data_IF_574962879393
#
_entry.id   IF_574962879393
#
_cell.length_a   1.000
_cell.length_b   1.000
_cell.length_c   1.000
_cell.angle_alpha   90.00
_cell.angle_beta   90.00
_cell.angle_gamma   90.00
#
_symmetry.space_group_name_H-M   'P 1'
#
loop_
_entity.id
_entity.type
_entity.pdbx_description
1 polymer ?
#
# COMPACT_ATOMS: atom_id res chain seq x y z
N UNK A 1 10.50 4.74 18.89
CA UNK A 1 10.44 6.03 17.64
C UNK A 1 11.84 5.90 17.00
N UNK A 2 12.16 5.65 16.17
CA UNK A 2 13.27 5.59 15.62
C UNK A 2 13.00 6.66 14.11
N UNK A 3 13.96 7.38 13.61
CA UNK A 3 13.63 8.78 12.35
C UNK A 3 14.41 7.96 11.60
N UNK A 4 14.44 7.40 10.46
CA UNK A 4 15.11 7.26 9.26
C UNK A 4 15.86 8.36 8.79
N UNK A 5 17.07 8.52 7.76
CA UNK A 5 17.40 9.49 6.99
C UNK A 5 16.55 9.40 5.75
N UNK A 6 15.80 10.41 5.42
CA UNK A 6 15.39 10.79 3.72
C UNK A 6 14.29 9.56 3.54
N UNK A 7 14.43 8.61 3.31
CA UNK A 7 13.61 7.43 2.31
C UNK A 7 13.76 6.25 3.04
N UNK A 8 12.36 5.70 2.91
CA UNK A 8 11.66 4.01 3.42
C UNK A 8 12.66 3.41 2.30
N UNK A 9 13.01 3.37 1.35
CA UNK A 9 13.99 2.77 0.55
C UNK A 9 14.66 1.18 1.39
N UNK A 10 15.68 2.05 2.32
CA UNK A 10 16.23 0.70 2.91
C UNK A 10 15.46 -0.48 3.96
N UNK A 11 14.29 -0.12 4.05
CA UNK A 11 13.24 -1.02 4.64
C UNK A 11 12.90 -2.11 3.46
N UNK A 12 12.55 -1.85 2.18
CA UNK A 12 12.01 -2.52 1.47
C UNK A 12 13.31 -3.15 0.47
N UNK A 13 13.04 -4.74 0.40
CA UNK A 13 13.96 -4.85 -0.20
C UNK A 13 14.38 -5.09 -1.62
N UNK A 14 15.67 -4.88 -2.22
CA UNK A 14 15.27 -4.49 -3.93
C UNK A 14 14.31 -5.74 -4.51
N UNK A 15 13.65 -5.22 -5.85
CA UNK A 15 12.51 -6.03 -6.19
C UNK A 15 11.57 -6.78 -5.34
N UNK A 16 11.16 -6.64 -4.29
CA UNK A 16 10.00 -6.50 -3.72
C UNK A 16 8.87 -5.94 -4.00
N UNK A 17 7.73 -6.59 -4.46
CA UNK A 17 6.62 -5.77 -4.46
C UNK A 17 6.02 -5.51 -3.72
N UNK A 18 5.78 -3.75 -3.22
CA UNK A 18 4.78 -2.70 -3.25
C UNK A 18 3.64 -2.62 -3.25
N UNK A 19 2.56 -3.05 -2.59
CA UNK A 19 1.21 -2.70 -2.82
C UNK A 19 0.74 -1.12 -2.84
N UNK A 20 0.33 -0.04 -3.37
CA UNK A 20 -0.61 0.88 -3.39
C UNK A 20 -1.92 0.58 -3.17
N UNK A 21 -2.43 1.05 -1.70
CA UNK A 21 -4.01 1.10 -1.34
C UNK A 21 -4.25 2.50 -1.68
N UNK A 22 -5.38 3.25 -2.29
CA UNK A 22 -6.04 3.95 -3.28
C UNK A 22 -7.84 3.67 -2.93
N UNK A 23 -8.48 5.12 -3.04
CA UNK A 23 -9.49 4.87 -3.14
C UNK A 23 -9.84 4.91 -4.84
N UNK A 24 -10.82 4.46 -5.23
CA UNK A 24 -11.47 4.12 -6.45
C UNK A 24 -11.35 5.54 -7.49
N UNK A 25 -11.64 6.85 -6.70
CA UNK A 25 -11.93 8.26 -7.29
C UNK A 25 -10.87 8.60 -7.67
N UNK A 26 -9.46 8.39 -7.13
CA UNK A 26 -8.04 9.07 -7.60
C UNK A 26 -7.14 8.67 -9.24
N UNK A 27 -8.30 8.09 -9.47
CA UNK A 27 -7.45 7.49 -10.82
C UNK A 27 -8.32 8.04 -12.28
N UNK A 28 -7.95 8.62 -12.99
CA UNK A 28 -8.35 8.09 -14.58
C UNK A 28 -8.54 6.84 -15.06
N UNK A 29 -7.58 5.84 -13.79
CA UNK A 29 -7.62 4.29 -14.91
C UNK A 29 -8.05 3.22 -14.36
N UNK A 30 -8.39 2.42 -14.82
CA UNK A 30 -9.08 0.86 -14.02
C UNK A 30 -8.84 0.84 -12.91
N UNK A 31 -9.38 1.00 -11.60
CA UNK A 31 -8.38 0.56 -10.18
C UNK A 31 -9.56 -0.70 -10.03
N UNK A 32 -8.02 -1.70 -9.86
CA UNK A 32 -8.22 -3.34 -9.60
C UNK A 32 -9.01 -3.21 -8.01
N UNK A 33 -10.42 -3.28 -7.80
CA UNK A 33 -10.93 -3.96 -6.42
C UNK A 33 -10.31 -5.13 -6.07
N UNK A 34 -9.96 -5.42 -4.46
CA UNK A 34 -9.54 -6.46 -4.18
C UNK A 34 -9.59 -6.23 -2.66
N UNK A 35 -10.34 -7.16 -1.91
CA UNK A 35 -10.80 -7.72 -0.77
C UNK A 35 -9.62 -7.24 0.14
N UNK A 36 -9.20 -7.29 1.61
CA UNK A 36 -8.16 -6.86 2.12
C UNK A 36 -7.65 -8.14 2.77
N UNK A 37 -8.73 -9.06 2.99
CA UNK A 37 -8.67 -11.02 2.85
C UNK A 37 -8.16 -11.15 1.52
N UNK A 38 -8.15 -10.95 0.80
CA UNK A 38 -7.86 -11.47 -0.43
C UNK A 38 -6.28 -11.26 -0.74
N UNK A 39 -6.01 -10.16 -0.49
CA UNK A 39 -4.81 -9.35 -0.61
C UNK A 39 -3.78 -10.17 0.37
N UNK A 40 -4.00 -10.23 1.77
CA UNK A 40 -3.43 -11.25 2.68
C UNK A 40 -3.54 -12.68 2.10
N UNK A 41 -4.55 -12.86 1.78
CA UNK A 41 -4.34 -15.15 1.54
C UNK A 41 -3.15 -14.86 0.40
N UNK A 42 -3.30 -14.17 -0.90
CA UNK A 42 -2.60 -13.80 -1.69
C UNK A 42 -0.96 -13.63 -1.26
N UNK A 43 -0.88 -12.71 -0.50
CA UNK A 43 0.15 -12.32 0.28
C UNK A 43 1.11 -13.60 1.53
N UNK A 44 -0.27 -14.39 1.92
CA UNK A 44 0.38 -15.24 2.41
C UNK A 44 1.00 -16.69 1.73
N UNK A 45 0.58 -16.46 0.61
CA UNK A 45 0.66 -17.76 -0.47
C UNK A 45 2.20 -17.37 -1.35
N UNK A 46 2.64 -16.16 -1.17
CA UNK A 46 3.47 -15.55 -2.32
C UNK A 46 4.11 -14.51 -1.20
N UNK A 47 4.76 -14.91 0.25
CA UNK A 47 5.47 -14.11 0.91
C UNK A 47 6.69 -13.40 0.10
N UNK A 48 7.59 -11.96 0.83
CA UNK A 48 8.15 -11.12 0.41
C UNK A 48 9.50 -12.36 0.51
N UNK A 49 10.25 -12.33 -0.73
CA UNK A 49 11.59 -13.57 -0.87
C UNK A 49 12.81 -13.09 0.47
N UNK A 50 12.71 -13.85 1.24
CA UNK A 50 13.99 -13.50 1.92
C UNK A 50 15.38 -13.55 1.52
N UNK A 51 14.98 -14.24 0.18
CA UNK A 51 16.41 -14.33 -0.80
C UNK A 51 17.32 -12.41 -1.15
N UNK A 52 15.71 -11.79 -1.28
CA UNK A 52 16.43 -10.07 -2.33
C UNK A 52 17.05 -9.93 -1.12
N UNK A 53 18.06 -8.85 -1.63
CA UNK A 53 19.34 -8.11 -0.82
C UNK A 53 18.65 -7.01 -0.02
N UNK A 54 19.09 -6.65 1.13
CA UNK A 54 18.97 -5.82 1.94
C UNK A 54 16.81 -5.79 2.30
N UNK A 55 16.83 -4.89 2.81
CA UNK A 55 15.10 -4.29 3.40
C UNK A 55 15.28 -5.47 4.36
N UNK A 56 13.47 -5.03 5.25
CA UNK A 56 13.52 -5.98 6.15
C UNK A 56 13.32 -7.58 5.57
N UNK A 57 13.10 -8.51 6.61
CA UNK A 57 13.12 -10.21 6.56
C UNK A 57 11.60 -10.64 6.93
N UNK A 58 10.82 -11.52 6.55
CA UNK A 58 10.38 -12.56 6.81
C UNK A 58 8.73 -11.53 7.38
N UNK A 59 8.89 -10.90 6.16
CA UNK A 59 7.49 -9.92 5.87
C UNK A 59 6.63 -10.51 4.67
N UNK A 60 5.39 -10.58 4.82
CA UNK A 60 4.37 -10.92 4.11
C UNK A 60 4.13 -10.44 3.11
N UNK A 61 3.74 -8.82 3.07
CA UNK A 61 3.57 -7.77 2.17
C UNK A 61 4.28 -6.50 2.71
N UNK A 62 4.42 -5.46 1.78
CA UNK A 62 4.32 -3.94 1.84
C UNK A 62 2.96 -3.62 1.28
N UNK A 63 2.84 -2.65 2.09
CA UNK A 63 1.15 -1.86 1.62
C UNK A 63 1.62 -0.35 2.10
N UNK A 64 1.65 0.19 1.07
CA UNK A 64 1.45 2.16 1.41
C UNK A 64 0.31 2.74 0.79
N UNK A 65 -0.17 3.21 2.11
CA UNK A 65 -1.53 4.07 2.19
C UNK A 65 -1.19 5.37 2.65
N UNK A 66 -1.44 6.31 1.43
CA UNK A 66 -1.30 7.63 1.84
C UNK A 66 -2.94 8.21 2.86
N UNK A 67 -1.62 9.04 4.08
CA UNK A 67 -2.70 9.50 5.23
C UNK A 67 -2.94 11.24 4.83
N UNK A 68 -2.83 11.51 3.49
CA UNK A 68 -3.10 12.51 2.88
C UNK A 68 -5.15 12.88 2.56
N UNK A 69 -5.46 13.65 3.52
CA UNK A 69 -6.55 14.11 2.98
C UNK A 69 -7.08 14.61 1.75
N UNK A 70 -7.84 14.37 1.13
CA UNK A 70 -8.44 14.86 0.01
C UNK A 70 -8.56 16.43 0.00
N UNK A 71 -8.04 17.22 0.78
CA UNK A 71 -7.96 18.42 0.34
C UNK A 71 -8.81 19.03 -0.85
N UNK A 72 -9.26 19.15 -1.21
CA UNK A 72 -10.76 19.86 -2.15
C UNK A 72 -10.44 21.30 -2.45
N UNK A 73 -9.89 22.10 -1.83
CA UNK A 73 -9.27 23.23 -1.65
C UNK A 73 -7.67 23.62 -2.26
N UNK A 74 -7.06 23.09 -2.85
CA UNK A 74 -6.03 23.23 -3.96
C UNK A 74 -6.48 23.27 -5.29
N UNK A 75 -6.39 24.12 -6.56
CA UNK A 75 -6.58 23.42 -7.94
C UNK A 75 -5.79 23.18 -8.58
N UNK A 76 -4.93 21.48 -7.90
CA UNK A 76 -4.72 20.83 -8.34
C UNK A 76 -5.02 19.24 -7.58
N UNK A 77 -6.04 18.56 -8.66
CA UNK A 77 -6.27 17.31 -8.67
C UNK A 77 -4.89 16.57 -8.50
N UNK A 78 -4.07 16.12 -7.44
CA UNK A 78 -2.71 15.38 -7.25
C UNK A 78 -3.09 14.24 -6.89
N UNK A 79 -2.58 13.32 -7.77
CA UNK A 79 -2.61 12.12 -7.19
C UNK A 79 -2.32 11.54 -5.66
N UNK A 80 -2.55 11.31 -4.48
CA UNK A 80 -1.81 11.20 -3.20
C UNK A 80 -0.66 10.67 -3.42
N UNK A 81 -0.39 9.74 -4.27
CA UNK A 81 0.41 8.85 -4.36
C UNK A 81 1.41 8.98 -5.85
N UNK A 82 1.57 10.49 -6.24
CA UNK A 82 2.06 11.22 -6.84
C UNK A 82 3.81 10.61 -6.37
N UNK A 83 4.77 10.83 -7.09
CA UNK A 83 5.93 10.62 -6.85
C UNK A 83 6.73 9.31 -5.77
N UNK A 84 5.70 8.66 -5.26
CA UNK A 84 5.68 7.43 -4.69
C UNK A 84 6.22 6.09 -5.58
N UNK A 85 7.20 6.29 -6.57
CA UNK A 85 7.82 5.82 -7.31
C UNK A 85 8.45 4.10 -7.50
N UNK A 86 8.16 3.86 -5.48
CA UNK A 86 8.53 2.24 -5.50
C UNK A 86 7.40 1.68 -5.35
N UNK A 87 6.35 1.71 -5.34
CA UNK A 87 4.69 1.12 -5.35
C UNK A 87 4.43 0.26 -6.69
N UNK A 88 4.60 -0.87 -6.81
CA UNK A 88 4.60 -1.80 -8.15
C UNK A 88 2.78 -2.14 -8.69
N UNK A 89 2.04 -2.18 -7.96
CA UNK A 89 1.10 -2.33 -8.25
C UNK A 89 -0.54 -1.67 -7.13
N UNK A 90 -1.53 -1.12 -7.93
CA UNK A 90 -2.48 -0.40 -6.97
C UNK A 90 -3.67 -1.14 -6.49
N UNK A 91 -4.23 -1.41 -5.55
CA UNK A 91 -5.69 -1.64 -5.57
C UNK A 91 -6.49 -1.17 -4.90
N UNK A 92 -7.74 -0.92 -5.02
CA UNK A 92 -8.75 -0.22 -4.14
C UNK A 92 -9.37 -1.39 -3.17
N UNK A 93 -9.62 -1.42 -1.81
CA UNK A 93 -9.94 -2.06 -0.97
C UNK A 93 -11.42 -2.58 -1.31
N UNK A 94 -12.48 -1.24 -1.57
CA UNK A 94 -13.44 -0.99 -1.45
C UNK A 94 -13.90 -0.63 -2.91
N UNK A 95 -15.28 -0.45 -3.17
CA UNK A 95 -15.58 0.18 -4.41
C UNK A 95 -16.06 1.62 -4.00
N UNK A 96 -16.19 1.85 -2.59
CA UNK A 96 -16.62 3.25 -1.60
C UNK A 96 -15.29 3.83 -1.01
N UNK A 97 -14.83 5.30 -1.18
CA UNK A 97 -13.78 5.54 -0.53
C UNK A 97 -13.99 5.40 1.15
N UNK A 98 -12.65 4.86 1.23
CA UNK A 98 -12.21 4.00 3.16
C UNK A 98 -11.01 5.80 3.54
N UNK A 99 -11.41 5.90 4.55
CA UNK A 99 -10.10 6.56 5.25
C UNK A 99 -9.26 5.89 5.35
N UNK A 100 -7.63 6.17 5.46
CA UNK A 100 -6.56 5.86 5.65
C UNK A 100 -6.40 4.96 6.87
N UNK A 101 -7.56 5.49 7.89
CA UNK A 101 -6.92 4.28 9.04
C UNK A 101 -8.10 2.94 9.24
N UNK A 102 -9.09 3.31 8.15
CA UNK A 102 -10.03 1.89 7.86
C UNK A 102 -9.19 1.17 6.92
N UNK A 103 -8.81 1.87 6.08
CA UNK A 103 -7.49 0.60 5.05
C UNK A 103 -6.58 0.22 5.88
N UNK A 104 -5.77 0.58 6.65
CA UNK A 104 -4.79 0.11 7.66
C UNK A 104 -5.35 -1.06 8.42
N UNK A 105 -6.56 -0.90 9.13
CA UNK A 105 -7.47 -1.39 10.02
C UNK A 105 -7.67 -2.78 9.30
N UNK A 106 -8.05 -3.02 8.17
CA UNK A 106 -9.04 -3.82 7.12
C UNK A 106 -7.65 -4.82 6.73
N UNK A 107 -6.41 -4.34 6.66
CA UNK A 107 -5.66 -4.82 6.05
C UNK A 107 -4.98 -5.70 7.46
N UNK A 108 -4.64 -4.73 8.41
CA UNK A 108 -4.23 -5.68 9.75
C UNK A 108 -4.96 -6.35 10.31
N UNK A 109 -6.65 -6.30 10.43
CA UNK A 109 -7.68 -7.54 10.62
C UNK A 109 -7.81 -8.95 9.62
N UNK A 110 -7.21 -8.78 8.35
CA UNK A 110 -6.90 -9.79 7.23
C UNK A 110 -5.64 -10.72 7.68
N UNK A 111 -4.63 -9.94 7.87
CA UNK A 111 -3.27 -10.67 8.16
C UNK A 111 -3.42 -11.05 9.77
N UNK A 112 -4.61 -10.73 10.56
CA UNK A 112 -4.89 -11.52 11.84
C UNK A 112 -5.72 -12.76 11.11
N UNK A 113 -6.50 -12.85 10.48
CA UNK A 113 -7.76 -13.75 10.75
C UNK A 113 -7.47 -14.37 9.33
N UNK A 114 -6.99 -14.15 8.57
CA UNK A 114 -6.54 -15.05 7.38
C UNK A 114 -5.79 -16.44 7.56
#
# INVERSE_FOLDING_TARGET
MCLLPGSIAPLIPQGADVIGIINVQHRDSVVKVKTATRLAAESENNPVSDALQGGLKHVNAFYVISCEEDCHNHSHHRDPMEGVHYVTDFYALSVYPLSPSVQCSRLCEAHAFC
#
